data_IF_323032933407
#
_entry.id   IF_323032933407
#
_cell.length_a   1.000
_cell.length_b   1.000
_cell.length_c   1.000
_cell.angle_alpha   90.00
_cell.angle_beta   90.00
_cell.angle_gamma   90.00
#
_symmetry.space_group_name_H-M   'P 1'
#
loop_
_entity.id
_entity.type
_entity.pdbx_description
1 polymer ?
#
# COMPACT_ATOMS: atom_id res chain seq x y z
N UNK A 1 1.10 -3.42 16.08
CA UNK A 1 1.50 -2.71 14.81
C UNK A 1 2.82 -2.67 15.15
N UNK A 2 3.20 -2.78 16.59
CA UNK A 2 5.24 -2.91 16.11
C UNK A 2 5.96 -3.82 16.25
N UNK A 3 5.07 -5.00 16.11
CA UNK A 3 5.73 -6.69 15.56
C UNK A 3 6.17 -6.11 14.40
N UNK A 4 4.80 -5.78 13.28
CA UNK A 4 4.51 -5.68 11.94
C UNK A 4 5.69 -4.69 11.38
N UNK A 5 5.91 -3.53 12.18
CA UNK A 5 6.91 -2.68 11.98
C UNK A 5 8.31 -3.18 11.70
N UNK A 6 8.17 -3.85 12.65
CA UNK A 6 9.64 -4.15 13.00
C UNK A 6 10.27 -5.39 12.14
N UNK A 7 9.50 -6.09 12.02
CA UNK A 7 8.93 -7.52 10.57
C UNK A 7 9.81 -6.57 9.37
N UNK A 8 8.63 -5.48 8.98
CA UNK A 8 8.99 -4.48 7.89
C UNK A 8 10.25 -3.94 7.80
N UNK A 9 10.99 -3.63 8.92
CA UNK A 9 12.36 -2.82 8.90
C UNK A 9 13.17 -3.76 8.80
N UNK A 10 13.07 -4.70 9.50
CA UNK A 10 13.80 -6.30 8.98
C UNK A 10 14.10 -7.12 7.49
N UNK A 11 13.34 -6.70 7.14
CA UNK A 11 13.04 -6.88 5.12
C UNK A 11 13.94 -5.75 4.37
N UNK A 12 14.20 -5.18 5.37
CA UNK A 12 14.96 -3.56 4.36
C UNK A 12 13.58 -2.40 3.87
N UNK A 13 12.56 -2.62 4.32
CA UNK A 13 11.81 -1.93 3.65
C UNK A 13 11.07 -0.93 4.71
N UNK A 14 11.14 0.08 4.51
CA UNK A 14 11.02 1.91 4.76
C UNK A 14 10.09 1.90 5.64
N UNK A 15 9.64 1.66 6.65
CA UNK A 15 8.32 2.25 7.77
C UNK A 15 7.83 3.72 8.05
N UNK A 16 6.46 4.16 8.14
CA UNK A 16 6.54 5.60 8.61
C UNK A 16 5.21 4.91 9.43
N UNK A 17 5.20 5.75 11.16
CA UNK A 17 4.10 6.26 11.44
C UNK A 17 2.85 6.49 10.69
N UNK A 18 1.84 6.06 10.31
CA UNK A 18 0.37 6.01 9.68
C UNK A 18 -0.25 6.35 11.13
N UNK A 19 -1.44 7.35 10.68
CA UNK A 19 -2.63 7.77 11.13
C UNK A 19 -3.51 6.45 11.22
N UNK A 20 -4.28 6.66 12.75
CA UNK A 20 -5.24 5.49 12.58
C UNK A 20 -6.70 5.43 13.12
N UNK A 21 -7.77 4.92 13.20
CA UNK A 21 -9.35 5.17 13.33
C UNK A 21 -9.24 5.20 15.21
N UNK A 22 -9.90 6.21 15.54
CA UNK A 22 -10.51 6.85 16.67
C UNK A 22 -11.29 6.61 16.98
N UNK A 23 -11.99 5.63 18.10
CA UNK A 23 -13.68 5.67 18.27
C UNK A 23 -13.99 4.14 18.28
N UNK A 24 -15.08 3.93 18.93
CA UNK A 24 -15.87 2.69 18.28
C UNK A 24 -16.46 2.55 17.04
N UNK A 25 -16.40 1.35 16.95
CA UNK A 25 -17.50 1.19 15.30
C UNK A 25 -18.73 1.60 15.17
N UNK A 26 -19.54 1.94 16.44
CA UNK A 26 -20.89 2.58 16.29
C UNK A 26 -20.54 4.07 16.50
N UNK A 27 -19.25 4.75 16.09
CA UNK A 27 -19.55 6.15 16.36
C UNK A 27 -19.79 6.77 14.83
N UNK A 28 -20.86 7.43 14.13
CA UNK A 28 -21.28 7.82 12.93
C UNK A 28 -19.83 8.37 12.34
N UNK A 29 -18.65 8.99 12.64
CA UNK A 29 -17.63 9.51 12.25
C UNK A 29 -16.08 9.09 12.26
N UNK A 30 -15.44 8.64 10.76
CA UNK A 30 -14.38 7.81 10.82
C UNK A 30 -13.20 9.09 11.88
N UNK A 31 -13.26 9.33 13.28
CA UNK A 31 -12.40 10.11 13.87
C UNK A 31 -10.82 9.29 13.25
N UNK A 32 -10.09 10.28 12.92
CA UNK A 32 -9.01 10.11 12.56
C UNK A 32 -8.08 10.75 13.89
N UNK A 33 -6.85 10.30 14.14
CA UNK A 33 -5.99 10.13 15.29
C UNK A 33 -5.19 11.71 14.71
N UNK A 34 -5.44 12.23 13.35
CA UNK A 34 -4.74 13.53 12.82
C UNK A 34 -5.40 14.77 13.43
N UNK A 35 -6.14 14.42 14.00
CA UNK A 35 -7.18 15.32 14.45
C UNK A 35 -7.83 16.28 13.53
N UNK A 36 -7.96 16.30 12.13
CA UNK A 36 -7.77 17.20 10.89
C UNK A 36 -9.88 17.47 10.91
N UNK A 37 -10.29 18.14 10.70
CA UNK A 37 -11.41 18.32 10.40
C UNK A 37 -11.44 18.20 8.89
N UNK A 38 -12.45 17.50 8.38
CA UNK A 38 -12.50 17.04 7.00
C UNK A 38 -11.00 16.49 6.59
N UNK A 39 -10.57 15.25 7.17
CA UNK A 39 -9.37 14.57 6.99
C UNK A 39 -9.42 13.99 5.33
N UNK A 40 -9.24 13.84 4.26
CA UNK A 40 -9.48 13.23 3.07
C UNK A 40 -9.35 11.64 3.27
N UNK A 41 -8.73 11.19 4.12
CA UNK A 41 -8.20 10.24 3.80
C UNK A 41 -7.86 9.44 5.21
N UNK A 42 -8.84 9.06 6.16
CA UNK A 42 -8.97 9.22 7.90
C UNK A 42 -8.02 7.45 7.95
N UNK A 43 -7.27 7.88 9.28
CA UNK A 43 -6.10 6.53 8.98
C UNK A 43 -5.71 6.00 7.89
N UNK A 44 -5.24 6.57 7.18
CA UNK A 44 -4.70 6.21 5.74
C UNK A 44 -3.86 6.96 5.42
N UNK A 45 -2.98 7.76 6.07
CA UNK A 45 -2.50 8.69 6.00
C UNK A 45 -0.80 8.94 6.91
N UNK A 46 -0.12 9.17 6.57
CA UNK A 46 1.57 9.25 7.85
C UNK A 46 1.00 10.48 8.50
N UNK A 47 1.55 10.11 9.92
CA UNK A 47 1.62 11.30 11.04
C UNK A 47 1.75 12.32 11.02
N UNK A 48 3.24 12.40 10.38
CA UNK A 48 3.89 13.48 10.29
C UNK A 48 3.89 14.10 8.45
N UNK A 49 3.90 15.47 8.30
CA UNK A 49 3.63 16.12 6.80
C UNK A 49 5.13 15.83 6.41
N UNK A 50 6.32 15.55 7.09
CA UNK A 50 7.76 15.25 6.90
C UNK A 50 8.18 13.69 7.06
N UNK A 51 7.45 12.67 6.83
CA UNK A 51 7.13 11.27 6.88
C UNK A 51 8.12 10.81 5.54
N UNK A 52 8.45 11.59 4.64
CA UNK A 52 9.75 10.94 3.92
C UNK A 52 10.89 10.95 4.44
N UNK A 53 11.34 11.56 5.63
CA UNK A 53 12.25 11.94 5.97
C UNK A 53 12.89 11.28 7.67
N UNK A 54 11.42 10.70 7.86
CA UNK A 54 11.31 9.91 8.74
C UNK A 54 10.92 8.33 8.82
N UNK A 55 11.42 8.22 7.59
CA UNK A 55 10.88 6.67 6.86
C UNK A 55 12.23 6.05 7.43
N UNK A 56 12.23 4.67 7.68
CA UNK A 56 13.64 3.71 8.72
C UNK A 56 13.29 2.62 8.02
N UNK A 57 14.33 2.01 7.61
CA UNK A 57 14.22 0.64 7.81
C UNK A 57 14.88 -0.16 8.77
N UNK A 58 15.66 0.85 10.10
CA UNK A 58 16.07 -0.13 11.18
C UNK A 58 15.00 -0.38 11.99
N UNK A 59 14.94 -1.82 12.26
CA UNK A 59 13.90 -2.49 13.47
C UNK A 59 14.27 -2.00 14.80
N UNK A 60 15.41 -1.11 15.07
CA UNK A 60 15.47 -0.95 16.41
C UNK A 60 14.53 0.75 16.57
N UNK A 61 15.13 1.35 15.60
CA UNK A 61 14.09 2.53 15.37
C UNK A 61 12.59 2.41 15.19
N UNK A 62 12.58 1.36 14.09
CA UNK A 62 11.19 1.19 14.21
C UNK A 62 10.26 0.90 15.49
N UNK A 63 10.74 -0.19 16.17
CA UNK A 63 10.91 -0.52 17.69
C UNK A 63 10.35 0.69 18.63
N UNK A 64 11.38 1.55 19.02
CA UNK A 64 11.47 2.45 19.65
C UNK A 64 10.32 3.48 19.23
N UNK A 65 10.17 3.60 18.04
CA UNK A 65 8.64 4.85 17.38
C UNK A 65 7.22 4.11 17.95
N UNK A 66 7.65 2.65 17.19
CA UNK A 66 5.78 1.95 17.95
C UNK A 66 5.55 2.33 19.30
N UNK A 67 6.69 2.14 20.43
CA UNK A 67 6.52 1.98 21.88
C UNK A 67 6.34 3.06 21.84
N UNK A 68 6.80 4.35 21.75
CA UNK A 68 5.60 5.67 21.72
C UNK A 68 4.39 5.64 21.13
N UNK A 69 4.30 4.84 20.27
CA UNK A 69 2.61 5.03 19.39
C UNK A 69 2.19 3.97 18.83
N UNK A 70 1.59 2.91 19.93
CA UNK A 70 1.39 1.20 19.86
C UNK A 70 0.28 1.05 19.00
N UNK A 71 -1.08 2.26 18.83
CA UNK A 71 -2.16 1.79 18.09
C UNK A 71 -1.72 2.87 16.23
N UNK A 72 -0.27 3.54 16.56
CA UNK A 72 -0.08 4.36 15.05
C UNK A 72 -0.18 2.98 14.11
N UNK A 73 -0.88 3.03 13.15
CA UNK A 73 -0.43 2.37 11.44
C UNK A 73 0.67 2.01 11.21
N UNK A 74 1.01 1.48 10.34
CA UNK A 74 2.12 1.06 9.80
C UNK A 74 1.82 1.69 7.33
N UNK A 75 2.52 2.61 7.45
CA UNK A 75 2.72 3.02 6.46
C UNK A 75 4.33 2.60 5.84
N UNK A 76 4.21 2.18 4.43
CA UNK A 76 5.07 1.71 4.00
C UNK A 76 5.42 2.79 2.84
N UNK A 77 6.60 3.85 2.70
CA UNK A 77 6.79 4.48 1.65
C UNK A 77 6.79 3.68 0.19
N UNK A 78 6.42 3.68 -0.72
CA UNK A 78 6.91 3.52 -2.06
C UNK A 78 7.87 4.52 -3.01
N UNK A 79 8.34 3.67 -4.29
CA UNK A 79 9.59 4.02 -5.21
C UNK A 79 10.90 3.82 -4.34
N UNK A 80 11.48 3.23 -3.91
CA UNK A 80 12.42 3.61 -3.19
C UNK A 80 13.04 2.10 -3.49
N UNK A 81 11.99 0.82 -2.38
CA UNK A 81 12.70 -0.33 -2.47
C UNK A 81 11.48 -1.40 -3.27
N UNK A 82 10.41 -0.54 -3.27
CA UNK A 82 9.39 -1.29 -4.23
C UNK A 82 8.38 -0.39 -5.17
N UNK A 83 7.79 -0.48 -5.59
CA UNK A 83 6.29 0.12 -5.96
C UNK A 83 5.21 -0.88 -5.70
N UNK A 84 4.16 -0.43 -5.92
CA UNK A 84 2.69 -1.07 -5.56
C UNK A 84 1.71 -0.76 -6.44
N UNK A 85 0.75 -1.64 -7.02
CA UNK A 85 0.03 -1.90 -8.04
C UNK A 85 -1.35 -2.27 -7.28
N UNK A 86 -1.96 -1.42 -7.15
CA UNK A 86 -3.47 -1.11 -5.93
C UNK A 86 -4.82 -1.42 -7.05
N UNK A 87 -5.27 -1.93 -6.88
CA UNK A 87 -6.63 -2.85 -7.85
C UNK A 87 -7.92 -2.93 -6.84
N UNK A 88 -9.49 -2.69 -6.91
CA UNK A 88 -10.42 -3.00 -6.30
C UNK A 88 -10.20 -4.26 -5.80
N UNK A 89 -10.45 -5.16 -4.68
CA UNK A 89 -10.04 -5.95 -3.72
C UNK A 89 -10.98 -7.17 -5.15
N UNK A 90 -12.17 -7.18 -5.60
CA UNK A 90 -12.58 -8.11 -6.55
C UNK A 90 -11.25 -8.38 -7.69
N UNK A 91 -11.39 -7.50 -8.19
CA UNK A 91 -10.55 -7.65 -9.90
C UNK A 91 -9.07 -7.84 -9.35
N UNK A 92 -8.86 -7.76 -7.90
CA UNK A 92 -7.12 -8.29 -7.56
C UNK A 92 -7.33 -9.70 -6.94
N UNK A 93 -8.45 -10.41 -6.99
CA UNK A 93 -8.63 -11.70 -6.38
C UNK A 93 -8.69 -12.44 -7.97
N UNK A 94 -9.28 -11.97 -8.41
CA UNK A 94 -9.77 -12.80 -10.13
C UNK A 94 -8.31 -12.53 -10.91
N UNK A 95 -7.55 -11.65 -11.08
CA UNK A 95 -6.60 -11.85 -11.28
C UNK A 95 -5.06 -12.52 -10.35
N UNK A 96 -5.31 -12.85 -9.35
CA UNK A 96 -4.45 -13.56 -8.63
C UNK A 96 -4.72 -14.97 -9.39
N UNK A 97 -5.99 -15.20 -9.55
CA UNK A 97 -6.24 -16.44 -9.69
C UNK A 97 -5.89 -16.76 -11.16
N UNK A 98 -5.61 -16.18 -11.96
CA UNK A 98 -5.35 -16.09 -13.77
C UNK A 98 -3.76 -15.97 -14.09
N UNK A 99 -3.20 -15.17 -12.62
CA UNK A 99 -1.78 -15.30 -12.62
C UNK A 99 -1.65 -16.79 -12.10
N UNK A 100 -1.98 -17.12 -11.35
CA UNK A 100 -1.72 -18.33 -10.67
C UNK A 100 -1.45 -19.67 -11.89
N UNK A 101 -3.14 -19.34 -12.77
CA UNK A 101 -3.24 -20.78 -13.57
C UNK A 101 -2.07 -20.75 -14.73
N UNK A 102 -1.91 -19.06 -14.65
CA UNK A 102 -0.44 -18.48 -16.08
C UNK A 102 0.84 -18.92 -15.01
N UNK A 103 1.27 -19.33 -14.29
CA UNK A 103 2.30 -19.41 -13.79
C UNK A 103 3.10 -18.49 -13.70
N UNK A 104 2.60 -17.22 -13.53
CA UNK A 104 3.24 -15.91 -13.06
C UNK A 104 3.16 -15.68 -11.75
N UNK A 105 4.23 -15.23 -11.39
CA UNK A 105 5.24 -14.74 -10.46
C UNK A 105 4.48 -13.44 -9.99
N UNK A 106 3.62 -13.23 -8.38
CA UNK A 106 3.19 -12.27 -8.10
C UNK A 106 3.58 -11.26 -7.08
N UNK A 107 4.83 -11.84 -6.22
CA UNK A 107 5.32 -11.43 -5.31
C UNK A 107 4.65 -11.58 -3.97
N UNK A 108 4.76 -10.32 -3.20
CA UNK A 108 3.61 -10.36 -1.85
C UNK A 108 2.46 -9.62 -2.13
N UNK A 109 1.54 -9.96 -1.44
CA UNK A 109 -0.12 -9.60 -2.35
C UNK A 109 -0.81 -9.29 -0.88
N UNK A 110 -1.23 -8.44 -0.43
CA UNK A 110 -2.07 -7.69 0.67
C UNK A 110 -3.64 -7.21 0.29
N UNK A 111 -4.24 -7.55 0.82
CA UNK A 111 -5.52 -7.08 1.24
C UNK A 111 -6.13 -6.16 1.68
N UNK A 112 -7.01 -5.45 1.60
CA UNK A 112 -7.64 -4.22 2.94
C UNK A 112 -8.12 -3.31 2.17
N UNK A 113 -9.06 -2.22 3.22
CA UNK A 113 -9.65 -1.58 2.56
C UNK A 113 -10.73 -1.16 1.20
N UNK A 114 -10.86 -2.57 0.78
CA UNK A 114 -11.61 -2.69 -0.27
C UNK A 114 -10.91 -2.72 -1.31
N UNK A 115 -9.58 -2.88 -1.13
CA UNK A 115 -8.56 -2.92 -2.49
C UNK A 115 -7.49 -4.15 -2.39
N UNK A 116 -6.46 -4.40 -3.56
CA UNK A 116 -5.61 -5.72 -3.36
C UNK A 116 -4.57 -4.81 -3.70
N UNK A 117 -3.64 -5.04 -3.11
CA UNK A 117 -2.43 -4.50 -3.29
C UNK A 117 -1.08 -5.73 -3.75
N UNK A 118 -0.14 -5.50 -4.91
CA UNK A 118 0.41 -5.96 -5.12
C UNK A 118 1.69 -5.21 -5.36
N UNK A 119 2.85 -5.87 -4.72
CA UNK A 119 4.53 -5.40 -4.44
C UNK A 119 5.51 -5.75 -5.20
N UNK A 120 5.74 -4.99 -6.13
CA UNK A 120 6.11 -5.04 -7.38
C UNK A 120 7.49 -3.87 -7.34
N UNK A 121 8.91 -4.81 -8.45
CA UNK A 121 9.95 -4.15 -7.99
C UNK A 121 9.75 -2.71 -8.82
N UNK A 122 10.42 -1.66 -8.04
CA UNK A 122 10.38 -0.24 -8.41
C UNK A 122 11.17 -0.15 -9.64
N UNK A 123 10.79 0.69 -10.40
CA UNK A 123 11.60 1.22 -11.83
C UNK A 123 11.94 2.33 -11.20
N UNK A 124 12.27 2.92 -9.88
CA UNK A 124 13.22 4.21 -9.65
C UNK A 124 12.37 5.37 -10.35
N UNK A 125 12.89 6.37 -10.96
CA UNK A 125 12.82 7.99 -10.61
C UNK A 125 12.56 7.55 -12.98
N UNK A 126 11.55 8.10 -13.73
CA UNK A 126 11.57 7.77 -15.01
C UNK A 126 13.08 8.63 -15.37
N UNK A 127 13.77 7.89 -16.24
CA UNK A 127 14.60 8.72 -16.73
C UNK A 127 14.32 9.27 -18.16
N UNK A 128 13.41 9.26 -19.07
CA UNK A 128 12.52 10.10 -19.50
C UNK A 128 11.13 10.59 -19.17
N UNK A 129 10.74 11.30 -20.45
CA UNK A 129 9.25 11.91 -19.77
C UNK A 129 8.11 11.33 -20.43
N UNK A 130 8.92 9.90 -21.29
CA UNK A 130 7.32 9.24 -21.91
C UNK A 130 7.33 8.02 -20.34
N UNK A 131 7.68 7.85 -19.63
CA UNK A 131 7.61 6.79 -17.96
C UNK A 131 6.64 7.86 -17.20
N UNK A 132 6.49 9.13 -17.15
CA UNK A 132 5.78 10.10 -15.90
C UNK A 132 4.06 9.41 -16.45
N UNK A 133 3.98 8.79 -16.91
CA UNK A 133 2.07 8.40 -17.13
C UNK A 133 1.74 7.65 -15.91
N UNK A 134 3.12 6.78 -14.91
CA UNK A 134 2.79 6.11 -14.30
C UNK A 134 3.02 6.56 -12.90
N UNK A 135 3.33 7.78 -12.94
CA UNK A 135 2.93 9.22 -11.88
C UNK A 135 1.93 9.79 -11.86
N UNK A 136 1.37 9.38 -13.41
CA UNK A 136 -0.03 10.24 -13.19
C UNK A 136 -1.09 9.32 -12.52
N UNK A 137 -1.38 8.35 -12.39
CA UNK A 137 -1.91 6.85 -12.32
C UNK A 137 -1.92 6.95 -10.49
N UNK A 138 -0.70 7.77 -9.96
CA UNK A 138 -0.90 8.15 -8.27
C UNK A 138 -1.00 9.62 -7.86
N UNK A 139 -0.68 10.43 -9.10
CA UNK A 139 -0.64 11.88 -8.05
C UNK A 139 -1.69 12.53 -8.30
N UNK A 140 -2.67 12.06 -9.05
CA UNK A 140 -3.96 12.38 -9.31
C UNK A 140 -5.47 11.38 -9.82
N UNK A 141 -5.78 11.33 -8.20
CA UNK A 141 -6.45 10.23 -8.25
C UNK A 141 -7.76 10.96 -8.32
N UNK A 142 -7.74 12.42 -8.21
CA UNK A 142 -9.21 13.38 -8.13
C UNK A 142 -9.42 13.55 -9.88
N UNK A 143 -8.62 13.28 -10.08
CA UNK A 143 -8.88 13.57 -11.95
C UNK A 143 -9.13 12.70 -12.99
N UNK A 144 -8.93 11.87 -12.50
CA UNK A 144 -9.11 10.18 -13.76
C UNK A 144 -10.83 10.11 -13.00
N UNK A 145 -11.90 10.62 -14.01
CA UNK A 145 -12.97 10.93 -13.80
C UNK A 145 -13.37 8.79 -13.74
N UNK A 146 -14.70 9.33 -12.73
CA UNK A 146 -15.62 8.46 -12.50
C UNK A 146 -14.76 6.72 -12.23
N UNK A 147 -13.92 6.25 -11.83
CA UNK A 147 -13.38 5.08 -11.31
C UNK A 147 -11.96 4.71 -11.63
N UNK A 148 -11.14 4.88 -10.59
CA UNK A 148 -10.08 5.43 -10.77
C UNK A 148 -9.91 3.45 -10.43
N UNK A 149 -10.10 2.54 -11.47
CA UNK A 149 -9.84 0.78 -10.81
C UNK A 149 -8.39 0.21 -10.91
N UNK A 150 -7.44 1.11 -11.16
CA UNK A 150 -5.99 0.65 -11.01
C UNK A 150 -4.93 1.99 -10.59
N UNK A 151 -4.17 1.75 -9.87
CA UNK A 151 -3.36 3.04 -8.76
C UNK A 151 -2.13 2.47 -8.65
N UNK A 152 -1.49 3.35 -9.64
CA UNK A 152 0.28 2.58 -9.67
C UNK A 152 0.86 3.37 -8.39
N UNK A 153 1.41 3.20 -6.67
CA UNK A 153 2.15 3.85 -5.94
C UNK A 153 3.87 3.70 -6.54
N UNK A 154 4.37 4.85 -6.75
CA UNK A 154 6.09 4.79 -7.54
C UNK A 154 6.31 5.71 -5.95
N UNK A 155 7.38 6.71 -6.85
CA UNK A 155 8.20 8.02 -6.04
C UNK A 155 7.14 8.52 -5.21
N UNK A 156 7.49 8.74 -4.28
CA UNK A 156 6.79 10.05 -3.04
C UNK A 156 5.27 9.53 -2.89
N UNK A 157 4.95 8.36 -2.55
CA UNK A 157 3.56 7.92 -2.41
C UNK A 157 4.34 6.71 -1.57
N UNK A 158 3.17 6.18 -0.58
CA UNK A 158 3.03 5.16 0.32
C UNK A 158 1.84 4.40 -0.23
N UNK A 159 1.80 3.40 0.77
CA UNK A 159 0.64 1.84 1.17
C UNK A 159 -0.09 2.30 2.62
N UNK A 160 -1.05 1.55 3.43
CA UNK A 160 -0.97 1.78 4.58
C UNK A 160 -0.55 -0.44 3.86
N UNK A 161 0.06 -1.11 4.98
CA UNK A 161 0.48 -2.13 5.60
C UNK A 161 -0.37 -2.55 6.13
N UNK A 162 -0.72 -4.05 6.27
CA UNK A 162 -1.04 -5.12 7.12
C UNK A 162 -0.42 -5.13 8.70
N UNK A 163 -1.29 -5.20 9.74
CA UNK A 163 -2.23 -5.79 9.85
C UNK A 163 -3.15 -3.91 10.02
N UNK A 164 -2.67 -2.88 9.59
CA UNK A 164 -3.25 -1.75 9.84
C UNK A 164 -4.81 -1.65 9.69
N UNK A 165 -5.44 -0.52 9.99
CA UNK A 165 -6.93 -0.61 9.59
C UNK A 165 -7.05 1.27 9.27
N UNK A 166 -7.81 1.24 8.71
CA UNK A 166 -8.63 2.75 8.36
C UNK A 166 -10.02 3.07 9.04
N UNK A 167 -10.32 2.00 9.84
CA UNK A 167 -11.53 2.04 10.19
C UNK A 167 -13.27 1.84 9.12
N UNK A 168 -12.38 1.68 8.27
CA UNK A 168 -14.16 1.42 7.34
C UNK A 168 -14.38 0.06 7.07
N UNK A 169 -13.36 -1.11 6.89
CA UNK A 169 -13.74 -2.57 7.19
C UNK A 169 -12.65 -3.32 8.18
N UNK A 170 -12.61 -4.67 8.08
CA UNK A 170 -11.47 -5.28 8.73
C UNK A 170 -9.85 -4.69 8.35
N UNK A 171 -8.45 -5.00 9.87
CA UNK A 171 -7.49 -4.38 9.35
C UNK A 171 -7.32 -5.50 8.02
N UNK A 172 -6.07 -4.74 7.24
CA UNK A 172 -5.49 -5.30 6.21
C UNK A 172 -4.62 -6.76 6.77
N UNK A 173 -4.64 -7.90 5.67
CA UNK A 173 -4.08 -8.67 5.76
C UNK A 173 -3.30 -9.18 5.00
N UNK A 174 -2.64 -9.72 4.73
CA UNK A 174 -1.23 -10.55 3.90
C UNK A 174 -2.14 -11.73 3.06
N UNK A 175 -2.11 -11.51 1.55
CA UNK A 175 -2.41 -12.81 1.03
C UNK A 175 -1.31 -13.76 0.45
N UNK A 176 -0.15 -12.83 0.37
CA UNK A 176 1.10 -13.75 0.28
C UNK A 176 2.14 -12.88 1.37
N UNK A 177 2.35 -13.34 1.84
CA UNK A 177 3.40 -12.22 3.03
C UNK A 177 4.88 -12.38 2.08
N UNK A 178 5.32 -11.15 2.62
CA UNK A 178 6.98 -11.17 1.90
C UNK A 178 7.86 -11.79 2.61
N UNK A 179 7.86 -12.61 3.55
CA UNK A 179 8.55 -13.22 4.47
C UNK A 179 8.40 -14.68 3.74
N UNK A 180 7.45 -14.93 3.25
CA UNK A 180 7.02 -16.31 2.46
C UNK A 180 7.80 -16.44 1.15
N UNK A 181 8.23 -15.67 0.68
CA UNK A 181 8.94 -15.34 -1.16
C UNK A 181 10.35 -15.65 -0.94
N UNK A 182 10.64 -16.37 0.24
CA UNK A 182 12.32 -16.77 0.47
C UNK A 182 13.05 -16.11 0.08
N UNK A 183 12.89 -14.70 -0.28
CA UNK A 183 14.13 -13.69 -0.52
C UNK A 183 13.83 -13.68 -1.96
N UNK A 184 13.00 -14.35 -3.28
CA UNK A 184 12.78 -14.26 -4.58
C UNK A 184 12.33 -12.51 -4.78
N UNK A 185 13.35 -11.98 -5.49
CA UNK A 185 12.84 -10.41 -6.37
C UNK A 185 11.80 -10.28 -6.39
N UNK A 186 11.25 -9.10 -5.92
CA UNK A 186 10.25 -8.29 -6.84
C UNK A 186 9.63 -8.86 -7.57
N UNK A 187 8.02 -8.95 -8.50
CA UNK A 187 8.32 -9.23 -10.34
C UNK A 187 8.18 -7.56 -10.17
N UNK A 188 8.64 -7.94 -12.44
CA UNK A 188 8.40 -6.68 -12.68
C UNK A 188 7.40 -6.23 -12.85
N UNK A 189 6.80 -4.79 -12.62
CA UNK A 189 5.40 -4.23 -12.56
C UNK A 189 4.71 -4.07 -13.80
N UNK A 190 5.69 -3.94 -14.96
CA UNK A 190 5.26 -4.50 -16.16
C UNK A 190 4.08 -5.84 -16.68
N UNK A 191 4.73 -6.74 -16.53
CA UNK A 191 3.98 -8.26 -16.14
C UNK A 191 3.02 -8.11 -15.60
N UNK A 192 2.50 -7.38 -14.79
CA UNK A 192 1.47 -7.71 -13.93
C UNK A 192 0.04 -6.62 -13.85
N UNK A 193 0.94 -5.50 -14.32
CA UNK A 193 -0.04 -4.20 -15.14
C UNK A 193 -0.99 -5.13 -15.86
N UNK A 194 -0.69 -5.62 -17.05
CA UNK A 194 -1.10 -5.99 -18.28
C UNK A 194 -3.01 -6.75 -17.47
N UNK A 195 -2.21 -8.00 -16.95
CA UNK A 195 -3.55 -8.94 -16.26
C UNK A 195 -4.25 -8.16 -15.35
N UNK A 196 -3.34 -6.81 -14.46
CA UNK A 196 -4.60 -6.69 -13.43
C UNK A 196 -5.50 -5.07 -14.02
N UNK A 197 -5.00 -4.75 -15.59
CA UNK A 197 -6.10 -3.57 -16.33
C UNK A 197 -7.12 -4.90 -17.02
N UNK A 198 -7.01 -5.42 -17.55
CA UNK A 198 -7.54 -6.40 -17.75
C UNK A 198 -8.89 -6.69 -16.85
N UNK A 199 -8.40 -7.43 -15.81
CA UNK A 199 -9.26 -7.87 -14.87
C UNK A 199 -9.69 -6.80 -14.12
N UNK A 200 -9.36 -5.18 -14.28
CA UNK A 200 -9.93 -4.49 -13.70
C UNK A 200 -11.26 -3.96 -14.54
N UNK A 201 -11.17 -4.53 -16.12
CA UNK A 201 -11.93 -3.62 -16.96
C UNK A 201 -13.02 -4.69 -16.80
N UNK A 202 -12.96 -6.28 -16.97
CA UNK A 202 -13.91 -7.14 -16.25
C UNK A 202 -14.93 -6.56 -15.17
N UNK A 203 -14.46 -6.44 -14.04
CA UNK A 203 -15.25 -5.87 -13.08
C UNK A 203 -16.24 -4.54 -13.66
N UNK A 204 -16.10 -3.61 -14.22
CA UNK A 204 -16.42 -2.59 -14.88
C UNK A 204 -17.97 -2.99 -15.50
N UNK A 205 -18.14 -4.09 -16.05
CA UNK A 205 -18.59 -4.83 -17.19
C UNK A 205 -19.82 -5.65 -16.21
#
# INVERSE_FOLDING_TARGET
>A
MTAAAVAYAALGWPVVLGAYPRGNARSAGRACSCDRVGCPAPAAHPLSPAWQMQATSDPGKARQRWAHHPEANVILPTGRVFDVLDVPAAAGLAALEMMHDAGVATGPVATGSGRTLFFVATRGAPDNEDEWWSCHLDCAPEDVGEVVSLRWHCRNSYVLAPPSRDGAGPPGRWLQAPAEQGGRPLPDAVRLLEVLADACDEEIR
#
